data_IF_859137725407
#
_entry.id   IF_859137725407
#
_cell.length_a   1.000
_cell.length_b   1.000
_cell.length_c   1.000
_cell.angle_alpha   90.00
_cell.angle_beta   90.00
_cell.angle_gamma   90.00
#
_symmetry.space_group_name_H-M   'P 1'
#
loop_
_entity.id
_entity.type
_entity.pdbx_description
1 polymer ?
#
# COMPACT_ATOMS: atom_id res chain seq x y z
N UNK A 1 -10.83 24.28 39.80
CA UNK A 1 -9.19 24.55 39.81
C UNK A 1 -8.84 25.44 39.43
N UNK A 2 -8.47 25.54 38.14
CA UNK A 2 -8.47 26.76 36.81
C UNK A 2 -9.19 28.00 37.08
N UNK A 3 -10.50 28.06 37.57
CA UNK A 3 -11.15 29.22 37.63
C UNK A 3 -10.73 29.71 38.85
N UNK A 4 -9.92 29.18 40.04
CA UNK A 4 -9.92 29.86 41.00
C UNK A 4 -8.15 29.90 40.64
N UNK A 5 -7.66 29.23 40.30
CA UNK A 5 -5.93 29.52 39.98
C UNK A 5 -5.86 30.95 38.93
N UNK A 6 -7.28 31.06 37.89
CA UNK A 6 -7.09 32.33 37.25
C UNK A 6 -7.59 33.83 38.19
N UNK A 7 -8.66 33.39 39.26
CA UNK A 7 -8.84 34.19 39.90
C UNK A 7 -7.57 34.55 41.33
N UNK A 8 -6.73 33.75 41.22
CA UNK A 8 -6.01 34.59 42.25
C UNK A 8 -4.24 34.68 41.83
N UNK A 9 -4.65 34.18 40.56
CA UNK A 9 -2.84 34.98 39.61
C UNK A 9 -1.96 33.88 40.09
N UNK A 10 -2.46 32.48 40.38
CA UNK A 10 -1.34 31.80 40.97
C UNK A 10 -1.17 30.32 39.76
N UNK A 11 -0.45 30.05 38.70
CA UNK A 11 -0.43 28.83 38.01
C UNK A 11 -0.26 27.79 38.78
N UNK A 12 0.36 27.72 40.08
CA UNK A 12 0.84 26.74 40.96
C UNK A 12 -0.52 25.65 41.92
N UNK A 13 -1.71 26.46 41.73
CA UNK A 13 -2.32 25.66 42.43
C UNK A 13 -2.95 24.50 41.00
N UNK A 14 -3.20 24.70 39.69
CA UNK A 14 -3.32 23.83 38.83
C UNK A 14 -2.87 23.21 38.96
N UNK A 15 -1.14 23.51 38.81
CA UNK A 15 -0.13 22.26 38.85
C UNK A 15 -0.53 21.25 40.04
N UNK A 16 -0.54 21.98 41.70
CA UNK A 16 -0.91 21.07 42.81
C UNK A 16 -2.04 20.33 42.62
N UNK A 17 -3.19 21.00 41.70
CA UNK A 17 -4.00 20.35 41.63
C UNK A 17 -4.69 19.36 40.97
N UNK A 18 -4.11 19.18 39.74
CA UNK A 18 -3.38 18.03 38.69
C UNK A 18 -2.52 16.87 39.32
N UNK A 19 -1.20 17.65 40.53
CA UNK A 19 -0.50 16.27 40.99
C UNK A 19 -1.54 16.02 42.22
N UNK A 20 -2.12 16.09 42.52
CA UNK A 20 -3.25 15.60 44.04
C UNK A 20 -4.36 14.87 43.08
N UNK A 21 -4.93 14.85 41.88
CA UNK A 21 -5.90 14.41 41.51
C UNK A 21 -5.80 12.96 40.84
N UNK A 22 -3.53 13.27 40.03
CA UNK A 22 -2.96 12.02 39.53
C UNK A 22 -2.73 11.25 40.30
N UNK A 23 -2.90 11.32 41.99
CA UNK A 23 -2.14 10.59 43.31
C UNK A 23 -3.13 9.86 43.61
N UNK A 24 -4.47 10.80 43.90
CA UNK A 24 -5.76 9.69 44.74
C UNK A 24 -6.19 9.06 43.20
N UNK A 25 -6.34 9.59 42.27
CA UNK A 25 -6.67 8.64 41.26
C UNK A 25 -6.12 7.26 40.51
N UNK A 26 -4.95 7.79 40.53
CA UNK A 26 -3.66 6.78 40.47
C UNK A 26 -3.85 5.90 42.06
N UNK A 27 -3.92 5.87 42.79
CA UNK A 27 -4.23 5.54 44.36
C UNK A 27 -5.20 4.47 44.29
N UNK A 28 -6.58 4.69 43.65
CA UNK A 28 -7.49 4.45 43.59
C UNK A 28 -7.87 3.55 42.79
N UNK A 29 -7.07 3.47 41.80
CA UNK A 29 -7.05 2.27 40.22
C UNK A 29 -5.69 1.19 40.71
N UNK A 30 -4.68 1.78 41.42
CA UNK A 30 -3.48 0.76 41.92
C UNK A 30 -4.60 -0.52 42.65
N UNK A 31 -5.60 0.21 44.00
CA UNK A 31 -6.37 -0.98 44.53
C UNK A 31 -6.91 -1.49 43.62
N UNK A 32 -7.63 -0.81 42.88
CA UNK A 32 -9.04 -1.37 41.99
C UNK A 32 -8.02 -2.54 41.22
N UNK A 33 -7.48 -2.56 40.59
CA UNK A 33 -6.27 -3.27 39.80
C UNK A 33 -5.97 -4.80 40.83
N UNK A 34 -5.73 -4.43 41.92
CA UNK A 34 -5.48 -5.59 43.15
C UNK A 34 -6.77 -6.38 43.05
N UNK A 35 -7.74 -5.52 43.40
CA UNK A 35 -9.47 -6.64 43.62
C UNK A 35 -9.66 -7.42 42.16
N UNK A 36 -9.50 -6.89 41.20
CA UNK A 36 -9.95 -7.19 39.98
C UNK A 36 -9.33 -7.82 39.01
N UNK A 37 -7.80 -7.85 39.37
CA UNK A 37 -7.11 -8.53 38.23
C UNK A 37 -6.53 -7.76 36.90
N UNK A 38 -7.38 -6.59 36.62
CA UNK A 38 -7.27 -5.79 35.47
C UNK A 38 -6.19 -4.46 35.65
N UNK A 39 -5.47 -4.54 35.46
CA UNK A 39 -3.99 -3.56 35.42
C UNK A 39 -4.28 -2.45 33.81
N UNK A 40 -4.98 -2.27 34.08
CA UNK A 40 -4.96 -1.19 32.94
C UNK A 40 -4.78 0.37 33.33
N UNK A 41 -3.76 0.90 32.71
CA UNK A 41 -3.19 2.10 32.94
C UNK A 41 -3.75 3.30 31.72
N UNK A 42 -4.64 2.89 31.00
CA UNK A 42 -5.31 3.41 29.89
C UNK A 42 -6.75 4.79 31.37
N UNK A 43 -7.22 3.75 31.70
CA UNK A 43 -8.10 4.34 32.61
C UNK A 43 -7.38 6.11 33.35
N UNK A 44 -6.09 5.53 34.11
CA UNK A 44 -5.62 6.61 34.46
C UNK A 44 -5.21 8.13 33.39
N UNK A 45 -4.65 7.62 32.28
CA UNK A 45 -4.35 8.65 31.69
C UNK A 45 -5.74 9.18 30.90
N UNK A 46 -6.79 8.57 30.98
CA UNK A 46 -7.31 9.50 30.36
C UNK A 46 -8.63 10.42 30.94
N UNK A 47 -8.45 9.75 33.14
CA UNK A 47 -8.36 10.74 33.88
C UNK A 47 -7.55 12.29 33.98
N UNK A 48 -6.38 11.89 33.49
CA UNK A 48 -5.18 12.99 33.67
C UNK A 48 -5.81 13.86 32.46
N UNK A 49 -6.31 13.22 31.45
CA UNK A 49 -6.65 14.20 30.20
C UNK A 49 -7.84 14.69 30.56
N UNK A 50 -8.96 14.46 31.01
CA UNK A 50 -9.89 14.94 30.96
C UNK A 50 -9.92 16.18 32.34
N UNK A 51 -8.99 15.94 33.41
CA UNK A 51 -8.97 17.26 34.13
C UNK A 51 -7.79 18.57 33.27
N UNK A 52 -6.98 17.64 32.22
CA UNK A 52 -6.74 18.70 31.76
C UNK A 52 -6.95 19.49 30.80
N UNK A 53 -8.56 18.94 29.86
CA UNK A 53 -9.38 19.72 28.67
C UNK A 53 -9.94 20.46 29.94
N UNK A 54 -10.44 20.28 31.31
CA UNK A 54 -11.05 20.45 31.60
C UNK A 54 -10.46 22.09 32.68
N UNK A 55 -9.30 21.97 32.21
CA UNK A 55 -8.65 23.05 32.84
C UNK A 55 -8.35 23.78 31.04
N UNK A 56 -7.78 23.23 30.22
CA UNK A 56 -8.31 24.10 29.06
C UNK A 56 -9.53 24.92 28.53
N UNK A 57 -10.77 24.54 28.90
CA UNK A 57 -11.96 24.73 28.68
C UNK A 57 -11.90 26.62 29.41
N UNK A 58 -11.58 26.41 30.49
CA UNK A 58 -11.53 27.68 31.58
C UNK A 58 -10.38 29.07 31.08
N UNK A 59 -9.37 28.40 30.80
CA UNK A 59 -8.41 29.05 31.15
C UNK A 59 -7.66 29.39 29.87
N UNK A 60 -7.76 28.43 28.63
CA UNK A 60 -7.46 28.26 27.22
C UNK A 60 -8.64 28.70 26.20
N UNK A 61 -8.30 27.32 25.12
CA UNK A 61 -9.38 27.76 24.49
C UNK A 61 -10.44 26.65 24.45
N UNK A 62 -11.73 27.13 24.36
CA UNK A 62 -12.70 26.49 24.89
C UNK A 62 -13.08 25.47 23.74
N UNK A 63 -12.99 25.69 22.16
CA UNK A 63 -13.31 24.89 21.31
C UNK A 63 -12.57 23.83 21.05
N UNK A 64 -10.91 24.54 21.67
CA UNK A 64 -9.94 23.32 21.70
C UNK A 64 -10.66 22.09 22.51
N UNK A 65 -10.52 22.92 23.68
CA UNK A 65 -11.13 21.51 25.20
C UNK A 65 -12.33 20.95 24.56
N UNK A 66 -13.41 21.53 23.99
CA UNK A 66 -14.78 20.42 23.55
C UNK A 66 -14.09 19.47 22.40
N UNK A 67 -13.77 20.18 21.09
CA UNK A 67 -13.04 19.06 20.53
C UNK A 67 -12.03 17.96 20.92
N UNK A 68 -11.29 18.45 21.77
CA UNK A 68 -10.42 17.37 22.54
C UNK A 68 -11.23 16.40 23.55
N UNK A 69 -12.01 16.97 24.51
CA UNK A 69 -12.77 16.24 25.08
C UNK A 69 -14.09 15.01 24.49
N UNK A 70 -14.48 15.39 23.37
CA UNK A 70 -15.57 14.93 22.27
C UNK A 70 -14.78 13.90 21.68
N UNK A 71 -13.69 13.76 21.06
CA UNK A 71 -12.36 12.89 20.66
C UNK A 71 -12.16 11.95 21.47
N UNK A 72 -11.59 12.49 23.10
CA UNK A 72 -11.36 11.61 23.90
C UNK A 72 -12.52 10.70 24.35
N UNK A 73 -13.80 11.50 24.61
CA UNK A 73 -14.96 10.22 24.82
C UNK A 73 -15.22 9.46 23.77
N UNK A 74 -15.45 9.51 22.41
CA UNK A 74 -15.84 8.86 20.96
C UNK A 74 -14.33 8.11 21.24
N UNK A 75 -13.14 8.06 21.75
CA UNK A 75 -12.12 7.05 22.05
C UNK A 75 -12.58 6.01 22.86
N UNK A 76 -12.77 6.24 23.82
CA UNK A 76 -12.89 5.59 25.24
C UNK A 76 -14.63 4.72 24.99
N UNK A 77 -15.02 5.72 24.07
CA UNK A 77 -16.54 4.65 23.93
C UNK A 77 -16.48 4.01 22.71
N UNK A 78 -15.28 3.85 22.11
CA UNK A 78 -15.08 2.75 21.16
C UNK A 78 -13.98 1.86 21.72
N UNK A 79 -13.57 1.40 23.02
CA UNK A 79 -12.36 0.90 23.55
C UNK A 79 -12.88 -0.41 23.38
N UNK A 80 -13.63 -0.99 23.89
CA UNK A 80 -14.06 -2.39 23.34
C UNK A 80 -14.13 -3.15 21.58
N UNK A 81 -14.69 -2.03 21.20
CA UNK A 81 -14.14 -2.51 19.61
C UNK A 81 -12.68 -2.05 19.07
N UNK A 82 -12.34 -1.49 19.47
CA UNK A 82 -10.75 -1.43 19.74
C UNK A 82 -9.62 -2.43 19.96
N UNK A 83 -10.28 -2.97 20.84
CA UNK A 83 -9.50 -4.26 21.91
C UNK A 83 -10.27 -5.61 20.96
N UNK A 84 -11.48 -5.62 21.05
CA UNK A 84 -11.96 -6.74 20.12
C UNK A 84 -10.73 -6.62 18.57
N UNK A 85 -10.99 -5.46 17.95
CA UNK A 85 -10.20 -5.53 16.53
C UNK A 85 -9.08 -5.81 16.86
N UNK A 86 -8.13 -5.26 17.80
CA UNK A 86 -6.58 -6.04 17.45
C UNK A 86 -6.71 -7.18 18.25
N UNK A 87 -7.25 -8.29 18.73
CA UNK A 87 -7.34 -9.53 19.25
C UNK A 87 -7.95 -9.98 18.03
N UNK A 88 -7.96 -9.49 16.92
CA UNK A 88 -8.31 -10.04 15.68
C UNK A 88 -7.39 -9.84 15.16
N UNK A 89 -6.26 -9.04 15.07
CA UNK A 89 -4.69 -8.83 14.16
C UNK A 89 -3.90 -9.61 14.39
N UNK A 90 -3.08 -10.33 14.05
CA UNK A 90 -2.09 -11.19 13.70
C UNK A 90 -1.02 -10.35 13.96
N UNK A 91 0.08 -11.29 14.68
CA UNK A 91 1.61 -10.30 14.99
C UNK A 91 2.02 -9.85 13.97
N UNK A 92 1.98 -10.13 12.48
CA UNK A 92 2.53 -10.18 11.48
C UNK A 92 1.60 -8.95 10.98
N UNK A 93 0.94 -8.71 11.12
CA UNK A 93 -0.31 -7.29 10.85
C UNK A 93 -0.02 -6.21 11.78
N UNK A 94 0.46 -6.44 12.83
CA UNK A 94 0.10 -5.15 13.57
C UNK A 94 1.73 -5.07 13.53
N UNK A 95 2.77 -5.95 13.12
CA UNK A 95 4.20 -5.54 12.97
C UNK A 95 3.98 -4.49 11.40
N UNK A 96 2.99 -4.89 10.62
CA UNK A 96 2.90 -4.34 9.23
C UNK A 96 2.60 -2.79 9.61
N UNK A 97 1.46 -3.14 10.18
CA UNK A 97 1.26 -1.13 10.34
C UNK A 97 1.79 -0.88 11.24
N UNK A 98 2.40 -0.86 12.12
CA UNK A 98 3.62 -0.20 12.83
C UNK A 98 4.47 0.72 11.82
N UNK A 99 4.89 -0.98 11.05
CA UNK A 99 6.47 -0.38 10.53
C UNK A 99 5.89 0.36 9.25
N UNK A 100 4.83 0.50 8.74
CA UNK A 100 4.16 1.44 8.03
C UNK A 100 4.26 2.93 8.52
N UNK A 101 3.51 2.67 10.10
CA UNK A 101 3.41 4.30 10.50
C UNK A 101 4.55 5.04 10.94
N UNK A 102 5.64 3.86 11.60
CA UNK A 102 7.18 4.51 11.17
C UNK A 102 7.77 5.05 10.16
N UNK A 103 8.06 4.29 9.53
CA UNK A 103 7.74 5.13 8.07
C UNK A 103 7.49 6.00 7.03
N UNK A 104 6.15 6.31 8.04
CA UNK A 104 5.64 7.86 7.37
C UNK A 104 5.89 8.63 8.68
N UNK A 105 5.49 8.81 9.58
CA UNK A 105 5.53 9.48 11.03
C UNK A 105 6.83 9.70 11.35
N UNK A 106 7.95 9.15 11.43
CA UNK A 106 9.09 9.03 11.62
C UNK A 106 10.01 9.27 11.06
N UNK A 107 10.43 8.45 9.69
CA UNK A 107 11.68 8.54 8.67
C UNK A 107 11.31 9.59 7.92
N UNK A 108 10.12 9.96 7.00
CA UNK A 108 9.33 10.08 6.01
C UNK A 108 9.89 12.00 6.61
N UNK A 109 9.84 12.44 7.54
CA UNK A 109 9.21 13.77 7.63
C UNK A 109 11.07 14.27 7.92
N UNK A 110 12.05 13.07 8.42
CA UNK A 110 13.93 13.58 9.12
C UNK A 110 14.30 13.38 7.86
N UNK A 111 13.48 12.94 6.33
CA UNK A 111 14.98 13.15 4.98
C UNK A 111 14.40 14.04 4.40
N UNK A 112 15.46 14.63 3.66
CA UNK A 112 15.49 16.09 3.15
C UNK A 112 14.64 16.22 2.01
N UNK A 113 13.61 17.02 1.88
CA UNK A 113 13.28 17.36 0.55
C UNK A 113 13.79 18.30 -0.96
N UNK A 114 14.98 17.48 -0.77
CA UNK A 114 15.68 18.47 -2.09
C UNK A 114 16.41 17.18 -2.49
N UNK A 115 16.70 17.61 -4.10
CA UNK A 115 17.75 16.71 -4.80
C UNK A 115 18.97 16.75 -4.35
N UNK A 116 20.01 15.64 -3.87
CA UNK A 116 20.82 15.15 -3.61
C UNK A 116 21.75 14.52 -4.60
N UNK A 117 22.82 15.28 -4.45
CA UNK A 117 23.97 14.33 -5.70
C UNK A 117 24.71 14.70 -6.72
N UNK A 118 25.88 15.31 -7.07
CA UNK A 118 26.25 16.08 -8.56
C UNK A 118 26.03 15.11 -9.26
N UNK A 119 26.39 13.82 -9.37
CA UNK A 119 25.64 13.11 -10.92
C UNK A 119 24.13 12.89 -11.10
N UNK A 120 23.93 12.38 -9.89
CA UNK A 120 22.33 11.64 -9.72
C UNK A 120 21.80 12.50 -8.44
N UNK A 121 20.56 13.53 -9.47
CA UNK A 121 20.01 14.46 -8.81
C UNK A 121 18.98 13.61 -8.42
N UNK A 122 18.74 13.10 -6.97
CA UNK A 122 17.42 12.19 -6.62
C UNK A 122 17.29 12.68 -5.50
N UNK A 123 15.72 13.03 -5.08
CA UNK A 123 14.89 13.57 -4.16
C UNK A 123 14.84 12.39 -3.03
N UNK A 124 15.81 12.17 -1.91
CA UNK A 124 15.71 11.07 -1.18
C UNK A 124 13.88 11.26 -0.53
N UNK A 125 13.46 12.37 -0.03
CA UNK A 125 12.54 12.37 0.38
C UNK A 125 10.99 11.68 -0.46
N UNK A 126 11.52 11.82 -2.28
CA UNK A 126 10.35 11.27 -2.67
C UNK A 126 10.32 9.76 -3.08
N UNK A 127 11.69 9.29 -3.13
CA UNK A 127 11.76 7.96 -3.08
C UNK A 127 10.96 7.53 -1.93
N UNK A 128 11.49 7.58 -0.78
CA UNK A 128 10.71 7.52 0.12
C UNK A 128 9.41 7.41 0.07
N UNK A 129 8.67 8.49 0.23
CA UNK A 129 7.35 8.73 -0.45
C UNK A 129 6.83 7.91 -1.15
N UNK A 130 7.06 7.34 -2.40
CA UNK A 130 6.69 6.62 -3.22
C UNK A 130 6.57 5.08 -2.93
N UNK A 131 8.04 5.15 -1.59
CA UNK A 131 8.35 3.30 -0.91
C UNK A 131 6.78 3.34 -0.39
N UNK A 132 6.60 4.42 0.89
CA UNK A 132 5.73 4.74 1.37
C UNK A 132 4.34 4.21 1.10
N UNK A 133 4.12 5.11 -0.21
CA UNK A 133 2.85 4.73 -0.89
C UNK A 133 2.53 3.54 -1.62
N UNK A 134 3.64 2.58 -2.44
CA UNK A 134 3.67 1.51 -2.60
C UNK A 134 3.09 0.66 -1.60
N UNK A 135 3.91 0.40 -0.19
CA UNK A 135 3.75 -0.43 0.63
C UNK A 135 2.13 -0.07 1.10
N UNK A 136 1.59 1.38 1.61
CA UNK A 136 0.42 1.45 1.79
C UNK A 136 -0.59 0.56 1.31
N UNK A 137 -0.38 0.80 -0.57
CA UNK A 137 -1.46 -0.01 -1.41
C UNK A 137 -1.32 -1.26 -1.24
N UNK A 138 0.10 -1.91 -1.07
CA UNK A 138 0.12 -3.51 -1.10
C UNK A 138 -0.80 -4.01 0.61
N UNK A 139 -0.67 -2.91 1.91
CA UNK A 139 -0.76 -3.43 2.37
C UNK A 139 -2.34 -3.34 2.54
N UNK A 140 -3.40 -2.34 2.46
CA UNK A 140 -4.95 -2.17 2.13
C UNK A 140 -5.43 -3.71 1.22
N UNK A 141 -4.48 -3.85 0.48
CA UNK A 141 -4.85 -4.96 -0.44
C UNK A 141 -4.76 -5.80 0.44
N UNK A 142 -3.51 -6.42 1.46
CA UNK A 142 -3.40 -7.20 1.82
C UNK A 142 -4.93 -7.72 3.29
N UNK A 143 -5.25 -6.22 3.57
CA UNK A 143 -5.97 -6.67 4.70
C UNK A 143 -7.58 -6.55 3.93
N UNK A 144 -7.34 -6.03 2.51
CA UNK A 144 -9.01 -6.17 1.91
C UNK A 144 -9.03 -7.32 1.86
N UNK A 145 -8.57 -8.31 1.11
CA UNK A 145 -8.74 -9.41 1.14
C UNK A 145 -8.63 -10.24 2.18
N UNK A 146 -7.92 -10.29 3.00
CA UNK A 146 -8.29 -10.83 4.56
C UNK A 146 -9.45 -11.04 5.23
N UNK A 147 -10.08 -9.49 5.21
CA UNK A 147 -11.07 -8.93 5.62
C UNK A 147 -12.32 -10.32 4.46
N UNK A 148 -12.18 -10.24 3.42
CA UNK A 148 -13.06 -11.15 2.54
C UNK A 148 -12.92 -12.48 2.22
N UNK A 149 -11.80 -13.41 3.04
CA UNK A 149 -12.06 -14.25 3.82
C UNK A 149 -10.84 -15.25 3.57
N UNK A 150 -10.41 -15.86 4.61
CA UNK A 150 -9.09 -16.97 4.50
C UNK A 150 -10.09 -18.47 4.00
N UNK A 151 -11.50 -18.42 4.14
CA UNK A 151 -11.99 -19.28 3.75
C UNK A 151 -12.26 -19.69 2.18
N UNK A 152 -11.81 -18.81 1.04
CA UNK A 152 -12.16 -19.05 -0.31
C UNK A 152 -10.91 -19.00 -1.07
N UNK A 153 -10.14 -20.61 -1.44
CA UNK A 153 -9.67 -20.69 -1.74
C UNK A 153 -8.04 -19.82 -3.14
N UNK A 154 -7.66 -20.76 -4.28
CA UNK A 154 -6.49 -20.04 -4.70
C UNK A 154 -6.44 -18.92 -5.13
N UNK A 155 -7.97 -18.09 -5.63
CA UNK A 155 -8.34 -16.94 -6.37
C UNK A 155 -8.04 -15.95 -5.47
N UNK A 156 -8.82 -15.87 -4.17
CA UNK A 156 -8.63 -14.52 -3.13
C UNK A 156 -6.80 -14.73 -2.53
N UNK A 157 -6.39 -15.87 -2.47
CA UNK A 157 -4.90 -16.11 -2.05
C UNK A 157 -4.01 -15.08 -3.21
N UNK A 158 -4.47 -15.98 -4.03
CA UNK A 158 -3.83 -15.29 -5.65
C UNK A 158 -3.72 -13.70 -5.31
N UNK A 159 -5.23 -12.64 -5.16
CA UNK A 159 -5.48 -11.49 -5.32
C UNK A 159 -4.87 -10.89 -4.22
N UNK A 160 -4.67 -11.70 -2.88
CA UNK A 160 -3.93 -11.33 -1.59
C UNK A 160 -2.35 -11.14 -1.83
N UNK A 161 -2.02 -11.72 -2.73
CA UNK A 161 -0.41 -11.99 -2.98
C UNK A 161 -0.11 -10.84 -4.10
N UNK A 162 -1.19 -10.99 -5.09
CA UNK A 162 -0.93 -9.81 -5.71
C UNK A 162 -0.65 -8.44 -5.78
N UNK A 163 -1.86 -7.99 -4.54
CA UNK A 163 -1.48 -7.13 -4.11
C UNK A 163 0.19 -6.44 -3.35
N UNK A 164 0.71 -7.61 -2.86
CA UNK A 164 2.06 -7.37 -2.42
C UNK A 164 3.05 -7.30 -3.65
N UNK A 165 2.58 -8.76 -4.54
CA UNK A 165 3.47 -9.27 -5.53
C UNK A 165 3.39 -10.12 -6.36
N UNK A 166 2.45 -9.29 -7.27
CA UNK A 166 1.74 -10.03 -9.00
C UNK A 166 3.23 -10.71 -9.45
N UNK A 167 4.04 -10.40 -9.47
CA UNK A 167 5.31 -11.08 -10.07
C UNK A 167 5.45 -12.59 -9.35
N UNK A 168 5.76 -12.23 -7.90
CA UNK A 168 5.66 -13.39 -6.56
C UNK A 168 4.52 -14.25 -6.80
N UNK A 169 3.67 -14.06 -7.22
CA UNK A 169 2.48 -14.63 -7.38
C UNK A 169 2.28 -15.36 -8.34
N UNK A 170 2.47 -14.93 -9.67
CA UNK A 170 2.57 -15.55 -10.76
C UNK A 170 3.39 -16.73 -10.94
N UNK A 171 5.01 -16.63 -10.28
CA UNK A 171 5.87 -17.53 -10.07
C UNK A 171 5.13 -18.42 -8.98
N UNK A 172 4.77 -18.29 -8.30
CA UNK A 172 4.39 -19.45 -7.16
C UNK A 172 3.42 -19.84 -7.84
N UNK A 173 2.08 -19.70 -8.46
CA UNK A 173 1.03 -20.24 -8.86
C UNK A 173 1.35 -21.11 -10.62
N UNK A 174 2.48 -20.71 -11.15
CA UNK A 174 3.16 -21.72 -11.98
C UNK A 174 4.08 -23.00 -11.63
N UNK A 175 4.79 -22.53 -10.72
CA UNK A 175 4.98 -23.74 -9.51
C UNK A 175 4.44 -24.71 -9.28
N UNK A 176 3.33 -24.26 -8.67
CA UNK A 176 2.00 -25.33 -8.34
C UNK A 176 1.40 -25.80 -9.16
N UNK A 177 1.28 -25.71 -10.57
CA UNK A 177 1.04 -25.79 -11.53
C UNK A 177 2.08 -27.01 -12.28
N UNK A 178 3.43 -26.96 -12.00
CA UNK A 178 4.37 -27.88 -12.80
C UNK A 178 4.14 -29.07 -11.37
N UNK A 179 3.79 -29.20 -9.96
CA UNK A 179 3.77 -29.90 -9.18
C UNK A 179 2.27 -30.68 -8.84
N UNK A 180 1.69 -30.74 -9.90
CA UNK A 180 1.00 -31.15 -10.23
C UNK A 180 -0.89 -31.05 -10.15
N UNK A 181 -0.75 -29.38 -9.30
CA UNK A 181 -1.93 -28.47 -9.13
C UNK A 181 -2.44 -28.15 -10.59
N UNK A 182 -4.19 -27.94 -10.44
CA UNK A 182 -5.16 -27.72 -11.93
C UNK A 182 -4.58 -26.51 -11.92
N UNK A 183 -3.98 -26.83 -13.85
CA UNK A 183 -3.28 -25.56 -14.41
C UNK A 183 -4.48 -24.05 -14.76
N UNK A 184 -5.89 -24.78 -14.94
CA UNK A 184 -6.69 -24.02 -15.20
C UNK A 184 -6.97 -22.60 -14.82
N UNK A 185 -7.13 -23.21 -12.92
CA UNK A 185 -7.12 -22.73 -11.92
C UNK A 185 -6.35 -21.60 -11.50
N UNK A 186 -5.14 -22.08 -11.74
CA UNK A 186 -3.86 -21.22 -11.22
C UNK A 186 -3.74 -20.41 -12.69
N UNK A 187 -3.49 -20.85 -13.47
CA UNK A 187 -3.52 -19.62 -15.02
C UNK A 187 -4.92 -18.88 -14.31
N UNK A 188 -6.37 -18.94 -14.55
CA UNK A 188 -7.07 -17.74 -14.30
C UNK A 188 -6.59 -17.35 -12.61
N UNK A 189 -6.04 -17.52 -11.72
CA UNK A 189 -5.67 -17.07 -10.45
C UNK A 189 -4.35 -15.63 -10.96
N UNK A 190 -3.50 -16.20 -11.96
CA UNK A 190 -2.44 -15.62 -12.52
C UNK A 190 -3.07 -14.47 -13.22
N UNK A 191 -4.28 -14.53 -14.24
CA UNK A 191 -5.14 -12.98 -14.39
C UNK A 191 -5.57 -12.75 -13.75
N UNK A 192 -6.05 -13.26 -12.79
CA UNK A 192 -6.99 -11.89 -11.31
C UNK A 192 -5.64 -11.21 -11.14
N UNK A 193 -4.34 -12.07 -10.75
CA UNK A 193 -3.04 -11.50 -10.15
C UNK A 193 -2.68 -9.94 -11.14
N UNK A 194 -2.96 -10.53 -12.33
CA UNK A 194 -2.71 -8.89 -13.50
C UNK A 194 -3.69 -8.20 -13.29
N UNK A 195 -5.31 -8.35 -13.21
CA UNK A 195 -6.14 -7.17 -12.88
C UNK A 195 -5.71 -6.11 -11.51
N UNK A 196 -5.67 -6.82 -10.85
CA UNK A 196 -5.05 -6.47 -9.63
C UNK A 196 -3.82 -6.03 -9.84
N UNK A 197 -3.02 -5.96 -10.33
CA UNK A 197 -1.92 -5.22 -10.65
C UNK A 197 -1.94 -4.22 -11.23
N UNK A 198 -2.50 -4.02 -12.09
CA UNK A 198 -3.35 -2.86 -13.51
C UNK A 198 -4.06 -2.11 -12.51
N UNK A 199 -4.82 -2.50 -11.75
CA UNK A 199 -6.04 -1.49 -10.70
C UNK A 199 -4.69 -0.76 -9.83
N UNK A 200 -3.39 -1.31 -9.48
CA UNK A 200 -2.42 -0.38 -8.79
C UNK A 200 -2.08 0.03 -8.98
N UNK A 201 -1.38 0.16 -9.94
CA UNK A 201 -1.30 1.41 -11.52
C UNK A 201 -2.18 2.26 -11.49
N UNK A 202 -3.64 1.85 -12.02
CA UNK A 202 -4.47 3.23 -12.12
C UNK A 202 -4.38 4.08 -10.74
N UNK A 203 -4.71 3.33 -9.65
CA UNK A 203 -4.90 3.97 -8.64
C UNK A 203 -3.23 4.98 -8.12
N UNK A 204 -1.78 4.45 -8.52
CA UNK A 204 -0.58 4.90 -7.96
C UNK A 204 -0.87 6.06 -9.21
N UNK A 205 -1.01 6.02 -10.11
CA UNK A 205 -1.43 7.40 -11.48
C UNK A 205 -1.86 8.09 -11.25
N UNK A 206 -3.23 8.23 -9.97
CA UNK A 206 -4.37 9.12 -9.55
C UNK A 206 -3.32 9.60 -8.94
N UNK A 207 -2.94 9.26 -7.59
CA UNK A 207 -2.20 9.82 -6.74
C UNK A 207 -1.00 11.02 -7.10
N UNK A 208 -0.23 10.54 -7.99
CA UNK A 208 1.19 10.77 -8.52
C UNK A 208 0.85 11.99 -9.78
N UNK A 209 0.30 11.71 -10.62
CA UNK A 209 -0.33 11.87 -11.66
C UNK A 209 -1.02 12.05 -12.53
N UNK A 210 -2.52 12.51 -11.81
CA UNK A 210 -4.01 12.60 -12.13
C UNK A 210 -3.95 12.55 -13.45
N UNK A 211 -3.51 13.97 -14.17
CA UNK A 211 -3.66 14.55 -15.40
C UNK A 211 -2.93 13.33 -16.15
N UNK A 212 -2.18 12.31 -16.42
CA UNK A 212 -1.68 11.21 -16.72
C UNK A 212 -2.97 10.18 -17.66
N UNK A 213 -4.07 9.87 -16.17
CA UNK A 213 -5.12 9.08 -15.85
C UNK A 213 -5.96 8.93 -16.92
N UNK A 214 -6.51 9.84 -17.39
CA UNK A 214 -7.21 9.99 -18.27
C UNK A 214 -7.01 9.48 -19.84
N UNK A 215 -5.93 9.43 -20.20
CA UNK A 215 -5.35 9.43 -20.77
C UNK A 215 -5.32 7.91 -21.18
N UNK A 216 -4.39 6.92 -20.36
CA UNK A 216 -4.15 5.61 -19.96
C UNK A 216 -5.24 4.51 -19.45
N UNK A 217 -6.41 5.07 -18.63
CA UNK A 217 -7.74 4.57 -18.67
C UNK A 217 -8.20 3.72 -18.77
N UNK A 218 -8.80 4.17 -20.62
CA UNK A 218 -9.21 3.51 -21.43
C UNK A 218 -8.99 2.04 -21.78
N UNK A 219 -7.55 2.41 -21.92
CA UNK A 219 -6.33 0.90 -22.33
C UNK A 219 -6.50 0.26 -21.46
N UNK A 220 -5.92 1.17 -19.89
CA UNK A 220 -5.98 -0.33 -18.86
C UNK A 220 -7.24 -0.52 -18.38
N UNK A 221 -8.40 -0.10 -18.37
CA UNK A 221 -9.57 -1.23 -18.19
C UNK A 221 -9.80 -1.89 -18.76
N UNK A 222 -9.26 -1.64 -20.12
CA UNK A 222 -9.61 -2.44 -21.69
C UNK A 222 -8.69 -4.30 -20.61
N UNK A 223 -8.01 -3.44 -20.98
CA UNK A 223 -6.44 -4.98 -20.22
C UNK A 223 -6.87 -5.56 -18.74
N UNK A 224 -7.55 -5.06 -17.81
CA UNK A 224 -7.99 -5.17 -16.79
C UNK A 224 -9.18 -6.19 -16.99
N UNK A 225 -10.38 -6.01 -17.83
CA UNK A 225 -11.40 -6.67 -18.23
C UNK A 225 -11.32 -8.26 -18.78
N UNK A 226 -10.34 -8.06 -19.74
CA UNK A 226 -9.80 -9.13 -20.65
C UNK A 226 -9.24 -10.26 -19.35
N UNK A 227 -8.24 -9.68 -18.40
CA UNK A 227 -7.40 -9.94 -17.63
C UNK A 227 -8.54 -10.84 -16.57
N UNK A 228 -9.62 -10.00 -16.18
CA UNK A 228 -10.75 -10.82 -15.35
C UNK A 228 -12.04 -11.46 -15.60
N UNK A 229 -12.24 -11.14 -17.03
CA UNK A 229 -12.97 -12.11 -17.78
C UNK A 229 -12.44 -13.57 -18.01
N UNK A 230 -10.99 -13.30 -18.30
CA UNK A 230 -10.19 -14.74 -18.81
C UNK A 230 -9.93 -15.37 -17.21
N UNK A 231 -10.10 -14.73 -15.92
CA UNK A 231 -9.81 -15.07 -14.48
C UNK A 231 -11.28 -15.64 -14.29
N UNK A 232 -12.36 -15.10 -14.61
CA UNK A 232 -13.67 -15.92 -14.17
C UNK A 232 -13.60 -16.95 -15.45
N UNK A 233 -13.15 -17.22 -16.18
CA UNK A 233 -13.54 -18.08 -17.69
C UNK A 233 -12.39 -19.65 -17.31
N UNK A 234 -11.76 -19.02 -17.16
CA UNK A 234 -10.68 -20.57 -16.68
C UNK A 234 -10.92 -21.18 -15.23
N UNK A 235 -10.94 -20.38 -14.18
CA UNK A 235 -11.42 -20.78 -13.23
C UNK A 235 -13.19 -21.11 -13.17
N UNK A 236 -14.09 -21.48 -13.54
CA UNK A 236 -15.37 -21.51 -13.90
C UNK A 236 -15.55 -23.29 -14.60
N UNK A 237 -14.67 -23.11 -15.21
CA UNK A 237 -14.12 -24.47 -16.19
C UNK A 237 -12.86 -25.26 -16.04
N UNK A 238 -12.41 -24.67 -14.70
CA UNK A 238 -11.26 -25.82 -14.27
C UNK A 238 -12.70 -26.94 -12.87
N UNK A 239 -11.61 -27.97 -13.04
CA UNK A 239 -12.25 -29.12 -12.16
C UNK A 239 -12.15 -28.43 -10.35
N UNK A 240 -12.92 -29.12 -10.02
CA UNK A 240 -13.34 -28.97 -7.87
C UNK A 240 -12.23 -30.20 -7.36
N UNK A 241 -10.65 -29.12 -7.20
CA UNK A 241 -9.70 -29.77 -6.35
C UNK A 241 -9.37 -28.70 -5.84
N UNK A 242 -8.52 -29.55 -4.69
CA UNK A 242 -8.60 -29.01 -2.99
C UNK A 242 -7.70 -27.00 -3.73
N UNK A 243 -8.39 -26.58 -2.59
CA UNK A 243 -7.32 -25.46 -2.88
C UNK A 243 -5.72 -25.08 -2.62
N UNK A 244 -5.31 -24.55 -3.61
CA UNK A 244 -3.53 -24.43 -3.18
C UNK A 244 -3.91 -23.08 -2.33
N UNK A 245 -3.22 -23.44 -0.68
CA UNK A 245 -2.58 -22.38 -0.02
C UNK A 245 -1.61 -21.04 -0.63
N UNK A 246 -2.32 -20.03 -1.21
CA UNK A 246 -0.91 -19.58 -1.75
C UNK A 246 -1.11 -18.25 -0.59
N UNK A 247 -0.22 -18.99 0.24
CA UNK A 247 0.11 -17.92 1.92
C UNK A 247 0.23 -16.70 1.10
N UNK A 248 0.14 -15.84 1.55
CA UNK A 248 0.22 -14.42 1.50
C UNK A 248 1.25 -14.43 3.02
N UNK A 249 2.81 -14.22 2.13
CA UNK A 249 4.10 -13.80 2.81
C UNK A 249 3.80 -12.60 3.26
N UNK A 250 4.03 -12.22 4.24
CA UNK A 250 4.07 -10.74 5.14
C UNK A 250 4.64 -9.58 3.98
N UNK A 251 3.94 -8.70 3.82
CA UNK A 251 4.47 -7.86 2.84
C UNK A 251 5.79 -6.71 3.39
N UNK A 252 5.67 -6.83 4.63
CA UNK A 252 6.49 -5.64 5.19
C UNK A 252 8.07 -6.58 6.15
N UNK A 253 8.45 -7.36 5.13
CA UNK A 253 9.99 -7.69 5.12
C UNK A 253 10.93 -5.52 5.26
N UNK A 254 11.61 -5.64 6.25
CA UNK A 254 11.94 -4.35 6.18
C UNK A 254 13.27 -4.73 4.63
N UNK A 255 13.57 -5.80 4.76
CA UNK A 255 14.66 -6.16 3.78
C UNK A 255 13.59 -5.73 1.95
N UNK A 256 12.48 -5.96 1.87
CA UNK A 256 11.79 -5.98 0.84
C UNK A 256 11.62 -4.66 0.63
N UNK A 257 11.51 -3.87 1.45
CA UNK A 257 11.26 -2.31 1.53
C UNK A 257 12.64 -1.32 1.30
N UNK A 258 13.58 -1.94 1.41
CA UNK A 258 15.15 -1.60 1.35
C UNK A 258 15.54 -1.84 -0.59
N UNK A 259 15.15 -2.93 -0.40
CA UNK A 259 15.57 -3.55 -2.25
C UNK A 259 14.56 -3.01 -2.92
N UNK A 260 13.03 -2.86 -2.85
CA UNK A 260 12.36 -1.74 -3.59
C UNK A 260 12.72 -0.67 -3.58
N UNK A 261 13.25 0.30 -2.69
CA UNK A 261 13.60 1.60 -2.39
C UNK A 261 15.18 1.84 -3.85
N UNK A 262 15.83 0.67 -3.18
CA UNK A 262 17.17 0.23 -4.10
C UNK A 262 17.27 0.51 -5.66
N UNK A 263 16.07 -0.76 -5.61
CA UNK A 263 16.06 -0.83 -7.16
C UNK A 263 15.52 0.59 -7.98
N UNK A 264 14.48 1.09 -6.88
CA UNK A 264 14.10 2.55 -7.78
C UNK A 264 15.02 3.33 -7.81
N UNK A 265 15.83 3.55 -6.58
CA UNK A 265 16.91 4.59 -7.21
C UNK A 265 17.55 4.33 -8.36
N UNK A 266 18.48 2.78 -8.37
CA UNK A 266 18.92 2.50 -9.40
C UNK A 266 18.03 2.73 -11.15
N UNK A 267 16.44 2.35 -11.01
CA UNK A 267 15.90 2.65 -12.58
C UNK A 267 16.04 4.23 -12.21
N UNK A 268 15.67 4.92 -11.57
CA UNK A 268 15.89 6.52 -11.54
C UNK A 268 17.50 7.00 -12.21
N UNK A 269 17.79 6.02 -11.89
CA UNK A 269 19.46 6.66 -11.96
C UNK A 269 19.49 6.69 -13.49
N UNK A 270 19.29 5.00 -13.65
CA UNK A 270 19.47 4.56 -15.42
C UNK A 270 19.08 5.40 -16.20
N UNK A 271 17.52 5.82 -16.00
CA UNK A 271 16.72 6.64 -16.73
C UNK A 271 16.95 8.20 -16.68
N UNK A 272 18.03 8.67 -16.13
CA UNK A 272 18.54 10.08 -16.00
C UNK A 272 19.71 9.63 -17.37
N UNK A 273 20.30 8.90 -16.70
CA UNK A 273 21.84 8.51 -17.75
C UNK A 273 21.16 8.45 -19.49
N UNK A 274 20.19 7.70 -19.18
CA UNK A 274 19.58 7.77 -20.74
C UNK A 274 19.47 8.35 -21.42
N UNK A 275 18.08 10.21 -20.57
CA UNK A 275 17.50 10.73 -21.09
C UNK A 275 18.72 11.84 -21.26
N UNK A 276 19.70 11.97 -20.53
CA UNK A 276 21.27 12.65 -20.89
C UNK A 276 21.69 12.58 -22.47
N UNK A 277 21.73 10.97 -22.78
CA UNK A 277 22.55 10.43 -24.42
C UNK A 277 21.49 10.47 -25.09
N UNK A 278 19.97 9.41 -24.90
CA UNK A 278 19.10 9.52 -25.84
C UNK A 278 17.74 10.75 -25.94
N UNK A 279 17.89 11.26 -25.25
CA UNK A 279 16.56 12.15 -25.38
C UNK A 279 15.42 11.94 -24.64
N UNK A 280 14.36 12.38 -24.80
CA UNK A 280 13.17 12.69 -23.79
C UNK A 280 12.74 11.21 -24.37
N UNK A 281 12.73 10.62 -25.76
CA UNK A 281 12.09 9.52 -26.10
C UNK A 281 12.96 8.48 -25.64
N UNK A 282 14.05 8.58 -24.28
CA UNK A 282 14.73 7.60 -23.65
C UNK A 282 13.86 7.41 -22.52
N UNK A 283 12.93 8.00 -22.12
CA UNK A 283 11.78 7.74 -21.05
C UNK A 283 10.91 6.22 -21.06
N UNK A 284 10.73 6.57 -22.70
CA UNK A 284 9.65 4.77 -22.62
C UNK A 284 10.69 3.88 -22.82
N UNK A 285 11.98 4.06 -23.33
CA UNK A 285 12.86 2.76 -23.06
C UNK A 285 13.26 2.58 -21.90
N UNK A 286 13.37 3.46 -20.90
CA UNK A 286 13.91 3.22 -19.53
C UNK A 286 12.43 2.84 -18.82
N UNK A 287 11.38 3.07 -19.07
CA UNK A 287 9.99 2.45 -18.16
C UNK A 287 9.94 1.30 -19.12
N UNK A 288 10.17 0.53 -20.16
CA UNK A 288 10.24 -0.92 -20.70
C UNK A 288 11.24 -1.57 -19.96
N UNK A 289 12.43 -0.92 -19.91
CA UNK A 289 13.31 -1.95 -19.06
C UNK A 289 13.24 -2.00 -17.74
N UNK A 290 12.55 -0.72 -16.81
CA UNK A 290 11.96 -1.32 -15.44
C UNK A 290 11.00 -1.98 -15.55
N UNK A 291 10.21 -1.38 -16.21
CA UNK A 291 9.07 -1.89 -16.08
C UNK A 291 8.83 -3.50 -16.08
N UNK A 292 9.60 -4.12 -16.81
CA UNK A 292 10.13 -5.72 -16.98
C UNK A 292 10.22 -6.24 -15.90
N UNK A 293 10.98 -5.69 -14.98
CA UNK A 293 11.10 -6.15 -13.29
C UNK A 293 10.16 -5.69 -12.38
N UNK A 294 9.87 -4.32 -12.65
CA UNK A 294 8.51 -3.71 -11.42
C UNK A 294 8.24 -2.56 -11.89
N UNK A 295 6.75 -2.56 -12.25
CA UNK A 295 5.93 -1.73 -12.95
C UNK A 295 5.57 -0.25 -12.29
N UNK A 296 5.88 -0.95 -10.98
CA UNK A 296 5.50 0.51 -10.28
C UNK A 296 6.34 1.29 -9.87
N UNK A 297 7.85 0.77 -9.86
CA UNK A 297 9.03 1.83 -10.30
C UNK A 297 9.18 2.31 -11.32
N UNK A 298 8.86 1.89 -12.51
CA UNK A 298 8.66 2.15 -13.99
C UNK A 298 7.70 3.56 -14.01
N UNK A 299 6.66 3.12 -13.74
CA UNK A 299 5.28 4.35 -13.20
C UNK A 299 5.95 5.31 -12.70
N UNK A 300 6.22 5.16 -11.41
CA UNK A 300 6.58 6.33 -10.72
C UNK A 300 8.07 7.18 -11.66
N UNK A 301 8.99 6.64 -11.74
CA UNK A 301 9.81 6.87 -12.46
C UNK A 301 9.41 7.97 -13.71
N UNK A 302 8.52 7.04 -14.61
CA UNK A 302 7.87 8.37 -15.83
C UNK A 302 6.99 9.57 -15.33
N UNK A 303 6.23 9.28 -14.27
CA UNK A 303 5.19 10.12 -13.70
C UNK A 303 5.78 11.55 -12.68
N UNK A 304 7.33 10.93 -12.60
CA UNK A 304 8.04 11.80 -12.31
C UNK A 304 8.78 12.98 -13.18
N UNK A 305 8.52 13.08 -13.95
CA UNK A 305 9.00 13.89 -15.11
C UNK A 305 8.18 15.27 -14.89
N UNK A 306 8.16 16.03 -14.30
CA UNK A 306 7.45 17.65 -14.18
C UNK A 306 7.28 18.38 -15.24
N UNK A 307 8.56 18.31 -15.87
CA UNK A 307 8.43 18.99 -17.03
C UNK A 307 7.51 17.94 -18.55
N UNK A 308 7.45 17.22 -18.13
CA UNK A 308 6.51 16.59 -19.17
C UNK A 308 5.10 16.12 -18.81
N UNK A 309 4.74 16.97 -18.08
CA UNK A 309 2.95 16.54 -17.10
C UNK A 309 2.01 16.62 -18.58
N UNK A 310 1.80 15.05 -18.53
CA UNK A 310 0.90 14.40 -19.23
C UNK A 310 1.27 14.59 -20.52
N UNK A 311 2.46 14.35 -21.14
CA UNK A 311 2.58 14.20 -22.63
C UNK A 311 2.67 12.95 -22.93
N UNK A 312 2.70 12.70 -24.20
CA UNK A 312 2.29 11.49 -24.89
C UNK A 312 3.84 10.62 -24.10
N UNK A 313 4.72 11.80 -24.43
CA UNK A 313 5.92 10.68 -23.81
C UNK A 313 5.75 9.62 -22.47
N UNK A 314 4.97 10.47 -21.45
CA UNK A 314 5.15 9.61 -20.30
C UNK A 314 3.92 8.56 -20.22
N UNK A 315 2.65 9.16 -21.33
CA UNK A 315 1.64 7.99 -21.21
C UNK A 315 2.08 6.86 -22.01
N UNK A 316 3.09 6.94 -22.98
CA UNK A 316 3.27 5.89 -23.56
C UNK A 316 4.25 4.92 -22.69
N UNK A 317 5.34 5.80 -22.16
CA UNK A 317 6.06 5.05 -20.48
C UNK A 317 5.58 4.13 -19.97
N UNK A 318 4.10 4.99 -19.20
CA UNK A 318 3.76 4.32 -18.45
C UNK A 318 2.81 2.87 -19.14
N UNK A 319 2.19 3.08 -20.54
CA UNK A 319 1.53 2.07 -20.98
C UNK A 319 2.68 0.80 -21.79
N UNK A 320 3.88 1.42 -22.01
CA UNK A 320 5.00 0.27 -22.40
C UNK A 320 5.29 -0.43 -21.26
N UNK A 321 5.68 0.39 -20.13
CA UNK A 321 5.81 -0.44 -18.84
C UNK A 321 4.84 -1.28 -18.85
N UNK A 322 3.43 -0.98 -18.01
CA UNK A 322 2.60 -2.37 -18.25
C UNK A 322 2.90 -3.26 -18.92
N UNK A 323 2.48 -3.02 -20.35
CA UNK A 323 3.04 -3.99 -21.27
C UNK A 323 4.66 -5.18 -21.32
N UNK A 324 5.82 -4.36 -21.07
CA UNK A 324 6.66 -5.15 -20.56
C UNK A 324 6.48 -6.06 -19.67
N UNK A 325 5.88 -5.77 -18.34
CA UNK A 325 5.51 -6.17 -16.87
C UNK A 325 4.29 -7.41 -17.03
N UNK A 326 3.58 -7.26 -18.49
CA UNK A 326 2.81 -8.44 -18.65
C UNK A 326 3.43 -9.06 -19.41
N UNK A 327 4.54 -8.81 -19.91
CA UNK A 327 5.77 -9.48 -21.16
C UNK A 327 6.34 -10.71 -20.40
N UNK A 328 7.17 -9.69 -18.94
CA UNK A 328 8.10 -10.27 -17.75
C UNK A 328 7.04 -11.57 -17.29
N UNK A 329 5.88 -11.00 -17.33
CA UNK A 329 5.44 -12.57 -16.02
C UNK A 329 5.28 -13.46 -17.42
N UNK A 330 4.89 -13.48 -18.05
CA UNK A 330 4.81 -14.58 -19.17
C UNK A 330 6.11 -15.28 -19.34
N UNK A 331 7.52 -14.84 -19.43
CA UNK A 331 8.50 -15.25 -19.07
C UNK A 331 8.75 -16.19 -17.92
N UNK A 332 8.48 -15.00 -16.98
CA UNK A 332 8.54 -16.37 -15.87
C UNK A 332 7.53 -17.11 -15.64
N UNK A 333 6.23 -17.03 -16.11
CA UNK A 333 5.46 -18.24 -16.07
C UNK A 333 5.90 -19.34 -16.68
N UNK A 334 6.79 -18.93 -17.69
CA UNK A 334 7.35 -20.19 -19.24
C UNK A 334 8.75 -21.04 -17.86
N UNK A 335 9.55 -20.03 -17.65
CA UNK A 335 10.39 -20.96 -16.95
C UNK A 335 10.38 -21.51 -15.66
N UNK A 336 9.19 -21.07 -14.72
CA UNK A 336 8.78 -22.16 -13.63
C UNK A 336 7.70 -23.03 -13.78
N UNK A 337 6.44 -22.29 -14.74
CA UNK A 337 5.50 -23.87 -14.76
C UNK A 337 5.57 -24.64 -15.85
N UNK A 338 4.43 -25.14 -16.17
CA UNK A 338 4.25 -25.99 -17.30
C UNK A 338 3.63 -25.32 -18.92
N UNK A 339 4.02 -26.18 -19.89
CA UNK A 339 3.47 -25.16 -21.16
C UNK A 339 1.94 -24.67 -21.29
N UNK A 340 1.35 -25.90 -20.75
CA UNK A 340 -0.31 -25.39 -20.69
C UNK A 340 -0.71 -24.10 -19.71
N UNK A 341 0.18 -24.08 -18.94
CA UNK A 341 -0.19 -22.73 -17.95
C UNK A 341 0.43 -21.73 -18.28
N UNK A 342 1.33 -21.71 -19.43
CA UNK A 342 1.95 -20.71 -19.97
C UNK A 342 1.43 -20.26 -21.04
N UNK A 343 1.27 -21.09 -21.87
CA UNK A 343 0.27 -20.75 -23.09
C UNK A 343 -1.57 -20.37 -22.59
N UNK A 344 -1.99 -20.54 -22.23
CA UNK A 344 -2.80 -19.70 -21.00
C UNK A 344 -2.81 -18.24 -21.07
N UNK A 345 -1.95 -18.52 -20.00
CA UNK A 345 -1.48 -17.28 -19.67
C UNK A 345 -0.83 -15.77 -20.58
N UNK A 346 -0.46 -16.58 -21.66
CA UNK A 346 0.51 -15.55 -22.73
C UNK A 346 -0.71 -15.68 -23.74
N UNK A 347 -1.60 -16.29 -23.80
CA UNK A 347 -3.10 -16.20 -24.55
C UNK A 347 -3.41 -15.02 -23.78
N UNK A 348 -3.79 -14.83 -23.06
CA UNK A 348 -4.87 -13.72 -21.78
C UNK A 348 -4.05 -12.61 -22.33
N UNK A 349 -2.50 -12.79 -22.25
CA UNK A 349 -1.70 -11.25 -22.00
C UNK A 349 -1.84 -10.25 -23.41
N UNK A 350 -1.52 -11.87 -24.39
CA UNK A 350 -1.56 -11.07 -26.11
C UNK A 350 -2.93 -10.46 -26.13
N UNK A 351 -3.90 -11.23 -25.87
CA UNK A 351 -5.04 -10.38 -25.75
C UNK A 351 -5.03 -9.33 -25.50
N UNK A 352 -4.67 -8.91 -23.99
CA UNK A 352 -4.95 -7.85 -23.27
C UNK A 352 -4.05 -6.39 -24.00
N UNK A 353 -3.02 -7.26 -24.74
CA UNK A 353 -2.32 -6.12 -25.32
C UNK A 353 -2.60 -5.93 -26.37
N UNK A 354 -3.44 -6.54 -27.26
CA UNK A 354 -4.07 -6.40 -28.36
C UNK A 354 -5.39 -5.46 -28.56
N UNK A 355 -6.40 -5.81 -27.56
CA UNK A 355 -7.23 -4.80 -27.13
C UNK A 355 -6.45 -4.16 -26.93
N UNK A 356 -5.99 -3.64 -26.04
CA UNK A 356 -5.57 -2.18 -25.24
C UNK A 356 -4.59 -1.47 -26.26
N UNK A 357 -3.88 -1.83 -27.35
CA UNK A 357 -3.32 -0.94 -28.15
C UNK A 357 -4.39 -1.34 -29.42
N UNK A 358 -5.40 -1.26 -29.73
CA UNK A 358 -6.59 -1.30 -30.71
C UNK A 358 -7.27 -0.08 -29.76
N UNK A 359 -7.82 0.05 -28.70
CA UNK A 359 -8.41 0.95 -27.79
C UNK A 359 -7.39 2.42 -28.05
N UNK A 360 -6.15 2.27 -27.70
CA UNK A 360 -5.14 3.03 -28.39
C UNK A 360 -5.07 3.91 -29.11
N UNK A 361 -4.81 3.07 -30.18
CA UNK A 361 -4.97 3.54 -31.32
C UNK A 361 -6.71 4.57 -31.58
N UNK A 362 -7.53 4.00 -31.43
CA UNK A 362 -8.80 4.66 -31.62
C UNK A 362 -8.91 6.09 -30.69
N UNK A 363 -8.30 6.42 -29.44
CA UNK A 363 -7.96 6.98 -28.82
C UNK A 363 -7.12 8.05 -29.00
N UNK A 364 -6.23 7.98 -30.17
CA UNK A 364 -5.11 8.63 -30.55
C UNK A 364 -5.54 9.28 -31.66
N UNK A 365 -6.67 9.18 -32.85
CA UNK A 365 -7.11 9.80 -33.60
C UNK A 365 -8.28 11.18 -33.10
#
# INVERSE_FOLDING_TARGET
MAALANATGSSLLLACGFMSFAAVFGLFKLREAWDDEDYSVTSVIAALCVFGLGALAVDGDPVAAAAGGTALAAILASRDILHAFLRRLTWIELRSALMLAVMTAVILPLLPNRDVGRALTVNPFEVWLFTVLTATISFAGYITVRLFGERKGTLIGAAAGALVSSTAVTLTLARSAKDGAEVRRLAGAACLAATVSILRVAGLTLIVGPAVLPKIAPVATVAAVVFACMAVFLTRAAHKRDAVDVSARNPFEVRSLFLFATIYVLALSASKVLVAYLGDSAVLLASIISGSFDVDVAVLTALRRTDLQASDIVVHAVLGAMAANAIGRVILAASAGPARFTTLYAATTTMAIAFGFMVFIWNSQ
#
